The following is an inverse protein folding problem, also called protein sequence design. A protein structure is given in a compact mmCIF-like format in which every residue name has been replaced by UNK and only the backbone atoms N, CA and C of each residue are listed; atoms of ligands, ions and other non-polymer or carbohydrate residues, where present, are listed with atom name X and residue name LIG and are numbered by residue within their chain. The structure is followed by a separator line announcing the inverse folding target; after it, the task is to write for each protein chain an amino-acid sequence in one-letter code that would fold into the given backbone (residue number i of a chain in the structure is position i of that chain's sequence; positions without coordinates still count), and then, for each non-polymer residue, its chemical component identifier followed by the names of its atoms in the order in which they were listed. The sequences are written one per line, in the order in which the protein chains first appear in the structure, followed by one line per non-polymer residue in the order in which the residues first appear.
data_IF_642956354849
#
_entry.id   IF_642956354849
#
_cell.length_a   1.000
_cell.length_b   1.000
_cell.length_c   1.000
_cell.angle_alpha   90.00
_cell.angle_beta   90.00
_cell.angle_gamma   90.00
#
_symmetry.space_group_name_H-M   'P 1'
#
loop_
_entity.id
_entity.type
_entity.pdbx_description
1 polymer ?
#
# COMPACT_ATOMS: atom_id res chain seq x y z
N UNK A 1 16.35 10.64 -6.79
CA UNK A 1 17.16 8.99 -6.74
C UNK A 1 18.23 9.95 -6.74
N UNK A 2 19.60 8.49 -7.15
CA UNK A 2 20.53 8.28 -6.82
C UNK A 2 21.32 8.06 -8.23
N UNK A 3 20.54 7.07 -8.44
CA UNK A 3 20.66 6.69 -10.26
C UNK A 3 19.83 7.16 -11.01
N UNK A 4 20.21 8.43 -11.57
CA UNK A 4 19.28 9.19 -12.54
C UNK A 4 19.23 8.42 -13.75
N UNK A 5 19.56 7.34 -13.92
CA UNK A 5 19.12 6.69 -15.17
C UNK A 5 18.33 5.28 -14.96
N UNK A 6 17.80 5.39 -13.70
CA UNK A 6 16.88 4.36 -13.52
C UNK A 6 15.72 5.15 -12.99
N UNK A 7 15.50 6.59 -13.30
CA UNK A 7 14.18 7.43 -12.39
C UNK A 7 13.31 6.87 -13.53
N UNK A 8 12.05 6.79 -13.16
CA UNK A 8 11.31 6.94 -13.99
C UNK A 8 9.89 7.80 -13.89
N UNK A 9 9.17 8.15 -14.75
CA UNK A 9 8.24 9.29 -14.35
C UNK A 9 7.26 8.94 -13.20
N UNK A 10 6.45 9.87 -12.79
CA UNK A 10 5.15 9.67 -11.94
C UNK A 10 4.04 8.51 -12.44
N UNK A 11 4.15 8.58 -13.18
CA UNK A 11 2.80 7.98 -14.21
C UNK A 11 3.32 6.28 -14.07
N UNK A 12 4.95 6.11 -14.41
CA UNK A 12 5.05 4.72 -14.45
C UNK A 12 5.38 4.27 -12.61
N UNK A 13 5.53 4.63 -11.78
CA UNK A 13 5.67 4.82 -10.48
C UNK A 13 3.92 4.75 -9.75
N UNK A 14 3.11 5.06 -10.30
CA UNK A 14 1.55 4.80 -10.22
C UNK A 14 1.70 3.58 -10.95
N UNK A 15 1.55 3.22 -11.95
CA UNK A 15 1.22 2.24 -13.25
C UNK A 15 2.10 0.20 -11.88
N UNK A 16 3.19 0.81 -11.50
CA UNK A 16 4.01 0.13 -10.65
C UNK A 16 3.12 -0.29 -9.59
N UNK A 17 2.89 0.65 -8.46
CA UNK A 17 2.00 0.44 -7.19
C UNK A 17 1.03 -0.12 -7.49
N UNK A 18 -0.24 0.50 -8.42
CA UNK A 18 -1.40 -0.39 -8.79
C UNK A 18 -1.15 -2.02 -9.53
N UNK A 19 -0.06 -1.95 -10.01
CA UNK A 19 0.30 -3.68 -10.19
C UNK A 19 0.85 -4.53 -9.50
N UNK A 20 1.45 -4.17 -8.66
CA UNK A 20 2.38 -4.70 -7.36
C UNK A 20 1.06 -5.47 -6.39
N UNK A 21 1.39 -6.79 -5.95
CA UNK A 21 0.62 -7.43 -5.82
C UNK A 21 0.23 -7.30 -3.83
N UNK A 22 1.46 -6.30 -3.22
CA UNK A 22 1.07 -6.08 -2.18
C UNK A 22 2.04 -4.69 -2.36
N UNK A 23 1.97 -4.10 -1.04
CA UNK A 23 2.72 -3.29 -0.41
C UNK A 23 3.51 -3.21 0.88
N UNK A 24 5.27 -3.37 0.97
CA UNK A 24 5.51 -2.98 2.52
C UNK A 24 5.34 -1.91 2.89
N UNK A 25 4.30 -1.87 4.16
CA UNK A 25 4.39 -0.33 4.85
C UNK A 25 5.20 -0.20 5.93
N UNK A 26 6.56 0.61 5.34
CA UNK A 26 7.18 1.15 6.76
C UNK A 26 6.47 2.67 7.94
N UNK A 27 7.06 2.07 8.95
CA UNK A 27 6.50 2.59 10.25
C UNK A 27 7.51 3.18 11.13
N UNK A 28 7.31 3.93 11.96
CA UNK A 28 8.17 3.94 13.68
C UNK A 28 7.71 3.22 14.46
N UNK A 29 8.23 2.37 15.43
CA UNK A 29 7.63 2.07 16.43
C UNK A 29 7.57 3.22 17.97
N UNK A 30 6.44 2.92 19.12
CA UNK A 30 6.91 4.14 20.20
C UNK A 30 8.29 3.59 20.54
N UNK A 31 9.01 3.38 20.27
CA UNK A 31 10.58 3.49 20.39
C UNK A 31 11.34 3.54 19.89
N UNK A 32 10.75 4.06 18.52
CA UNK A 32 11.75 5.21 17.58
C UNK A 32 12.19 3.79 16.56
N UNK A 33 12.31 2.73 16.53
CA UNK A 33 12.76 1.79 15.82
C UNK A 33 11.84 1.67 14.55
N UNK A 34 12.69 1.58 13.38
CA UNK A 34 12.02 0.70 12.11
C UNK A 34 11.18 -0.60 12.07
N UNK A 35 9.69 -0.34 11.76
CA UNK A 35 9.36 -1.68 11.55
C UNK A 35 8.54 -1.67 10.36
N UNK A 36 8.35 -2.55 9.38
CA UNK A 36 8.22 -2.56 8.55
C UNK A 36 6.98 -4.15 8.16
N UNK A 37 5.63 -3.70 7.27
CA UNK A 37 4.82 -5.28 7.30
C UNK A 37 4.04 -5.04 5.90
N UNK A 38 3.93 -6.27 5.15
CA UNK A 38 3.25 -6.08 3.97
C UNK A 38 1.96 -5.88 4.45
N UNK A 39 1.09 -5.28 3.29
CA UNK A 39 -0.53 -4.91 3.60
C UNK A 39 -0.67 -5.31 2.40
N UNK A 40 -2.00 -5.69 1.88
CA UNK A 40 -2.77 -5.60 0.55
C UNK A 40 -3.74 -4.09 0.69
N UNK A 41 -2.79 -2.81 -0.17
CA UNK A 41 -3.58 -1.87 -0.76
C UNK A 41 -4.36 -1.95 -1.69
N UNK A 42 -5.13 -1.01 -1.66
CA UNK A 42 -5.90 -0.33 -2.81
C UNK A 42 -5.84 0.80 -3.24
N UNK A 43 -5.55 1.75 -4.32
CA UNK A 43 -5.71 2.56 -4.56
C UNK A 43 -6.96 3.49 -4.93
N UNK A 44 -7.61 5.02 -4.51
CA UNK A 44 -8.56 5.26 -5.19
C UNK A 44 -7.64 6.87 -5.12
N UNK A 45 -8.12 7.44 -6.33
CA UNK A 45 -7.09 8.72 -6.77
C UNK A 45 -5.66 8.89 -6.17
N UNK A 46 -5.62 9.80 -5.19
CA UNK A 46 -4.17 10.13 -4.83
C UNK A 46 -4.01 9.32 -3.26
N UNK A 47 -4.78 8.24 -3.08
CA UNK A 47 -5.02 7.74 -1.93
C UNK A 47 -4.53 6.18 -1.87
N UNK A 48 -3.90 5.55 -0.94
CA UNK A 48 -3.82 4.35 -0.32
C UNK A 48 -4.82 3.53 0.22
N UNK A 49 -5.49 2.87 0.43
CA UNK A 49 -6.53 2.31 1.45
C UNK A 49 -6.10 0.86 1.85
N UNK A 50 -5.93 0.35 3.39
CA UNK A 50 -5.63 -1.05 3.65
C UNK A 50 -6.47 -1.35 4.86
N UNK A 51 -7.25 -2.57 5.23
CA UNK A 51 -7.69 -3.20 6.33
C UNK A 51 -6.45 -4.12 7.13
N UNK A 52 -7.61 -3.65 8.51
CA UNK A 52 -7.03 -4.96 9.54
C UNK A 52 -7.35 -4.99 10.55
N UNK A 53 -7.13 -5.31 11.51
CA UNK A 53 -7.64 -5.66 12.75
C UNK A 53 -7.98 -4.27 13.49
N UNK A 54 -8.47 -4.43 14.67
CA UNK A 54 -8.60 -2.87 15.47
C UNK A 54 -7.78 -2.60 16.32
N UNK A 55 -6.73 -3.34 16.49
CA UNK A 55 -5.60 -3.35 17.35
C UNK A 55 -4.24 -4.17 16.70
N UNK A 56 -3.01 -3.93 17.86
CA UNK A 56 -2.15 -4.41 18.00
C UNK A 56 -1.12 -3.43 16.98
N UNK A 57 0.67 -4.19 17.22
CA UNK A 57 1.62 -2.79 16.84
C UNK A 57 1.44 -1.83 15.86
N UNK A 58 1.40 -2.49 14.79
CA UNK A 58 0.69 -1.28 13.75
C UNK A 58 0.35 0.24 14.10
N UNK A 59 -0.92 -0.46 14.54
CA UNK A 59 -2.26 0.45 15.64
C UNK A 59 -1.38 1.46 16.16
N UNK A 60 -0.57 0.99 17.25
CA UNK A 60 0.53 1.29 18.21
C UNK A 60 1.31 2.15 17.44
N UNK A 61 1.88 2.12 16.47
CA UNK A 61 3.16 2.69 15.96
C UNK A 61 2.43 4.66 14.81
N UNK A 62 0.74 3.70 14.42
CA UNK A 62 0.56 4.71 13.52
C UNK A 62 -0.55 5.72 14.60
N UNK A 63 -0.22 5.26 15.82
CA UNK A 63 -0.46 6.39 16.83
C UNK A 63 0.41 7.52 17.44
N UNK A 64 2.31 7.04 17.18
CA UNK A 64 2.80 8.16 17.86
C UNK A 64 3.21 8.57 16.68
N UNK A 65 3.20 8.25 15.29
CA UNK A 65 3.63 8.53 14.00
C UNK A 65 2.77 8.31 12.66
N UNK A 66 2.14 9.35 12.41
CA UNK A 66 1.27 8.81 11.02
C UNK A 66 2.23 9.02 9.82
N UNK A 67 3.36 9.73 9.85
CA UNK A 67 4.24 9.71 8.55
C UNK A 67 4.60 7.75 7.89
N UNK A 68 4.31 7.58 6.98
CA UNK A 68 4.82 6.38 6.32
C UNK A 68 5.55 6.38 5.38
N UNK A 69 6.03 4.88 4.87
CA UNK A 69 6.46 4.80 3.48
C UNK A 69 5.76 3.37 3.12
N UNK A 70 5.36 3.43 1.68
CA UNK A 70 4.99 2.26 1.05
C UNK A 70 5.99 2.13 -0.08
N UNK A 71 6.43 0.47 -0.09
CA UNK A 71 7.61 0.09 -0.75
C UNK A 71 6.39 -1.37 -2.06
N UNK A 72 6.59 -0.86 -3.07
CA UNK A 72 5.96 -1.75 -3.86
C UNK A 72 7.15 -2.13 -5.49
N UNK A 73 6.97 -3.58 -5.28
CA UNK A 73 7.96 -4.12 -6.30
C UNK A 73 7.31 -5.11 -7.28
N UNK A 74 7.68 -4.93 -8.25
CA UNK A 74 6.74 -5.68 -9.74
C UNK A 74 7.96 -6.29 -10.71
N UNK A 75 7.92 -7.12 -11.48
CA UNK A 75 8.88 -7.52 -12.65
C UNK A 75 10.18 -8.23 -11.92
N UNK A 76 10.50 -8.70 -11.33
CA UNK A 76 11.33 -9.23 -10.73
C UNK A 76 11.96 -10.38 -11.51
N UNK A 77 12.93 -10.47 -12.16
CA UNK A 77 13.44 -11.42 -12.92
C UNK A 77 15.30 -11.53 -12.77
N UNK A 78 15.86 -12.29 -11.95
CA UNK A 78 17.33 -12.45 -11.94
C UNK A 78 17.76 -13.05 -13.55
N UNK A 79 18.91 -12.56 -13.55
CA UNK A 79 19.41 -12.53 -14.89
C UNK A 79 21.02 -13.22 -14.43
N UNK A 80 21.26 -14.50 -14.26
CA UNK A 80 22.68 -15.06 -13.49
C UNK A 80 23.55 -14.60 -14.48
N UNK A 81 23.71 -14.50 -15.68
CA UNK A 81 24.45 -14.56 -16.73
C UNK A 81 25.54 -13.17 -17.07
N UNK A 82 24.14 -11.78 -16.58
CA UNK A 82 24.86 -10.53 -16.20
C UNK A 82 24.92 -9.89 -14.97
N UNK A 83 24.81 -11.44 -13.63
CA UNK A 83 24.69 -10.76 -12.12
C UNK A 83 23.93 -9.98 -12.09
N UNK A 84 22.51 -9.71 -12.32
CA UNK A 84 21.91 -8.60 -12.38
C UNK A 84 20.55 -9.33 -12.43
N UNK A 85 19.06 -8.19 -11.80
CA UNK A 85 17.73 -8.66 -11.79
C UNK A 85 17.25 -7.37 -11.98
N UNK A 86 16.64 -7.94 -13.26
CA UNK A 86 15.12 -6.62 -13.84
C UNK A 86 14.67 -6.33 -12.77
N UNK A 87 14.07 -5.14 -12.40
CA UNK A 87 12.73 -5.02 -11.75
C UNK A 87 12.04 -3.48 -11.88
N UNK A 88 10.98 -3.65 -11.16
CA UNK A 88 10.15 -2.43 -11.27
C UNK A 88 9.66 -1.83 -9.90
N UNK A 89 9.72 -0.77 -9.21
CA UNK A 89 9.58 -0.27 -8.24
C UNK A 89 9.50 0.86 -7.86
N UNK A 90 8.01 1.66 -6.67
CA UNK A 90 7.41 2.47 -6.52
C UNK A 90 7.86 2.67 -5.28
N UNK A 91 8.01 4.03 -4.70
CA UNK A 91 8.25 4.15 -3.13
C UNK A 91 7.30 5.28 -2.95
N UNK A 92 6.45 4.98 -2.11
CA UNK A 92 5.91 6.43 -2.03
C UNK A 92 6.08 6.76 -0.36
N UNK A 93 5.62 8.31 0.38
CA UNK A 93 5.87 8.79 1.32
C UNK A 93 4.26 9.48 0.96
N UNK A 94 3.66 8.96 2.81
CA UNK A 94 2.73 9.40 3.14
C UNK A 94 2.41 9.84 4.20
N UNK A 95 0.83 10.41 4.66
CA UNK A 95 -0.03 10.43 6.03
C UNK A 95 -0.48 9.59 6.12
N UNK A 96 -0.72 8.65 7.06
CA UNK A 96 -1.69 7.55 7.69
C UNK A 96 -2.88 8.09 8.41
N UNK A 97 -4.10 8.25 7.94
CA UNK A 97 -5.32 8.28 8.68
C UNK A 97 -6.30 7.29 9.32
N UNK A 98 -6.84 7.13 10.33
CA UNK A 98 -8.07 6.37 10.46
C UNK A 98 -8.90 6.71 9.94
N UNK A 99 -9.88 5.55 8.76
CA UNK A 99 -10.70 5.57 8.27
C UNK A 99 -12.00 5.83 9.45
N UNK A 100 -12.64 6.42 9.75
CA UNK A 100 -13.83 6.55 10.74
C UNK A 100 -15.18 6.26 10.26
N UNK A 101 -15.54 7.25 9.32
CA UNK A 101 -16.54 7.39 8.68
C UNK A 101 -17.05 6.23 7.26
N UNK A 102 -18.41 5.96 7.80
CA UNK A 102 -19.03 4.75 7.29
C UNK A 102 -19.23 4.52 5.63
N UNK A 103 -19.54 5.74 5.13
CA UNK A 103 -19.49 5.65 3.80
C UNK A 103 -18.27 5.55 3.48
N UNK A 104 -16.99 6.14 3.88
CA UNK A 104 -15.15 5.98 3.24
C UNK A 104 -15.03 4.67 3.91
N UNK A 105 -15.71 3.82 5.11
CA UNK A 105 -15.15 2.40 4.69
C UNK A 105 -15.42 1.40 4.36
N UNK A 106 -16.93 1.56 3.47
CA UNK A 106 -17.39 0.69 2.38
C UNK A 106 -17.01 0.93 1.21
N UNK A 107 -16.27 2.27 0.93
CA UNK A 107 -15.68 2.70 -0.39
C UNK A 107 -14.06 1.91 -0.23
N UNK A 108 -13.67 2.20 0.67
CA UNK A 108 -12.25 1.84 0.87
C UNK A 108 -12.49 0.23 0.84
N UNK A 109 -13.25 -0.66 1.63
CA UNK A 109 -13.93 -2.22 1.46
C UNK A 109 -13.70 -2.51 0.31
N UNK A 110 -14.82 -1.69 -0.74
CA UNK A 110 -15.00 -1.55 -2.32
C UNK A 110 -13.38 -2.38 -2.85
N UNK A 111 -12.60 -0.84 -3.01
CA UNK A 111 -11.56 -0.87 -3.34
C UNK A 111 -10.94 -2.13 -3.40
N UNK A 112 -10.22 -2.80 -2.19
CA UNK A 112 -9.26 -3.78 -1.48
C UNK A 112 -10.09 -5.13 -2.37
N UNK A 113 -11.96 -4.90 -2.18
CA UNK A 113 -12.52 -6.64 -2.62
C UNK A 113 -11.98 -6.24 -4.11
N UNK A 114 -12.70 -5.17 -5.17
CA UNK A 114 -12.52 -4.91 -6.58
C UNK A 114 -10.81 -5.55 -6.77
N UNK A 115 -9.64 -5.17 -6.24
CA UNK A 115 -8.54 -5.39 -6.54
C UNK A 115 -8.22 -7.07 -6.32
N UNK A 116 -7.88 -7.31 -4.84
CA UNK A 116 -8.03 -8.70 -4.27
C UNK A 116 -9.00 -10.37 -4.59
N UNK A 117 -10.22 -9.70 -5.13
CA UNK A 117 -11.36 -10.43 -5.14
C UNK A 117 -12.68 -10.21 -6.12
N UNK A 118 -11.82 -9.66 -7.38
CA UNK A 118 -12.69 -9.35 -8.32
C UNK A 118 -13.51 -10.75 -8.58
N UNK A 119 -13.55 -11.55 -8.72
CA UNK A 119 -13.98 -12.77 -9.11
C UNK A 119 -15.03 -12.97 -8.26
N UNK A 120 -15.23 -12.52 -7.04
CA UNK A 120 -16.02 -13.06 -5.82
C UNK A 120 -16.87 -11.65 -5.41
N UNK A 121 -16.88 -10.88 -6.36
CA UNK A 121 -17.89 -9.55 -5.99
C UNK A 121 -19.93 -9.46 -5.62
N UNK A 122 -20.32 -11.13 -5.76
CA UNK A 122 -21.46 -10.89 -6.00
C UNK A 122 -21.86 -11.18 -4.14
N UNK A 123 -20.43 -11.44 -3.54
CA UNK A 123 -20.79 -11.75 -1.83
C UNK A 123 -20.53 -10.68 -1.24
N UNK A 124 -19.85 -9.51 -2.18
CA UNK A 124 -19.24 -8.46 -1.15
C UNK A 124 -20.08 -7.63 -0.30
N UNK A 125 -21.43 -6.95 -0.49
CA UNK A 125 -22.06 -6.86 0.35
C UNK A 125 -22.96 -7.24 1.73
N UNK A 126 -23.19 -8.45 1.75
CA UNK A 126 -23.24 -8.97 2.54
C UNK A 126 -21.87 -9.37 3.04
N UNK A 127 -20.62 -9.60 3.06
CA UNK A 127 -19.46 -9.98 4.01
C UNK A 127 -19.25 -8.34 4.56
N UNK A 128 -19.40 -7.70 3.77
CA UNK A 128 -18.81 -5.81 4.30
C UNK A 128 -19.85 -6.27 5.53
N UNK A 129 -21.26 -5.89 5.37
CA UNK A 129 -22.36 -5.81 5.89
C UNK A 129 -22.03 -6.59 7.75
N UNK A 130 -21.22 -7.73 7.79
CA UNK A 130 -21.57 -8.63 8.51
C UNK A 130 -20.06 -7.65 9.47
N UNK A 131 -18.71 -8.06 8.74
CA UNK A 131 -17.68 -7.27 9.17
C UNK A 131 -17.01 -6.11 9.53
N UNK A 132 -17.51 -5.03 9.29
CA UNK A 132 -17.43 -4.07 8.84
C UNK A 132 -17.20 -3.27 10.36
N UNK A 133 -17.62 -3.41 11.27
CA UNK A 133 -17.36 -3.13 12.63
C UNK A 133 -16.05 -3.86 13.20
N UNK A 134 -15.54 -4.67 12.63
CA UNK A 134 -14.31 -5.61 13.01
C UNK A 134 -13.35 -5.11 12.35
N UNK A 135 -13.46 -4.46 11.50
CA UNK A 135 -12.74 -4.15 10.82
C UNK A 135 -12.45 -2.82 10.66
N UNK A 136 -10.53 -2.12 10.75
CA UNK A 136 -9.99 -0.99 10.74
C UNK A 136 -9.84 -1.06 9.22
N UNK A 137 -9.87 0.10 8.74
CA UNK A 137 -9.87 0.94 7.86
C UNK A 137 -8.31 1.88 8.03
N UNK A 138 -7.82 2.23 6.99
CA UNK A 138 -6.84 3.52 7.17
C UNK A 138 -6.39 3.59 6.38
N UNK A 139 -6.46 5.14 5.71
CA UNK A 139 -6.04 6.02 4.52
C UNK A 139 -4.54 6.10 4.72
N UNK A 140 -3.85 6.08 3.59
CA UNK A 140 -2.35 6.69 3.56
C UNK A 140 -3.04 8.02 2.02
N UNK A 141 -2.53 9.16 2.55
CA UNK A 141 -2.55 10.33 1.85
C UNK A 141 -1.31 10.44 0.79
N UNK A 142 -0.85 10.10 -0.04
CA UNK A 142 0.46 10.43 -1.03
C UNK A 142 0.27 11.42 -1.19
N UNK A 143 2.20 11.88 -0.52
CA UNK A 143 2.62 13.08 -0.77
C UNK A 143 3.72 13.28 -1.65
N UNK A 144 3.75 12.42 -1.70
CA UNK A 144 5.33 12.01 -3.26
C UNK A 144 5.11 10.43 -2.94
N UNK A 145 5.33 10.01 -4.66
CA UNK A 145 6.05 8.99 -5.26
C UNK A 145 7.21 9.11 -6.19
N UNK A 146 8.12 8.08 -6.21
CA UNK A 146 9.22 7.95 -7.10
C UNK A 146 9.06 6.62 -7.45
N UNK A 147 9.26 6.24 -9.03
CA UNK A 147 9.56 5.78 -9.59
C UNK A 147 10.81 5.20 -9.83
N UNK A 148 11.76 3.46 -9.68
CA UNK A 148 12.54 3.02 -10.38
C UNK A 148 12.39 2.10 -11.30
N UNK A 149 13.47 2.16 -12.08
CA UNK A 149 13.43 0.56 -13.40
C UNK A 149 14.75 -0.05 -13.42
N UNK A 150 15.01 -0.82 -13.64
CA UNK A 150 16.73 -2.05 -13.68
C UNK A 150 15.73 -2.99 -15.08
N UNK A 151 16.36 -2.79 -16.04
CA UNK A 151 15.84 -2.88 -17.75
C UNK A 151 17.22 -4.22 -17.41
#
# INVERSE_FOLDING_TARGET
MRRKDREQTEEFAWQVADAAPFACLGLVTPEGEPYQVPISPAREGNCFYFHCALEGKKLDCLAVNSKVCLSFVTGVEPIPEQYTTRYQSALVFGTAYPVTQEEEKRLALKRICQRYAASAMDGYQEETNRLLSRTGIWKIQVESITGKEKK
#
